data_IF_100936747218
#
_entry.id   IF_100936747218
#
_cell.length_a   1.000
_cell.length_b   1.000
_cell.length_c   1.000
_cell.angle_alpha   90.00
_cell.angle_beta   90.00
_cell.angle_gamma   90.00
#
_symmetry.space_group_name_H-M   'P 1'
#
loop_
_entity.id
_entity.type
_entity.pdbx_description
1 polymer ?
#
# COMPACT_ATOMS: atom_id res chain seq x y z
N UNK A 1 -0.10 2.34 23.31
CA UNK A 1 1.16 2.93 22.63
C UNK A 1 1.32 2.02 21.58
N UNK A 2 1.73 3.10 20.29
CA UNK A 2 2.28 2.29 18.86
C UNK A 2 3.48 2.25 19.51
N UNK A 3 4.16 0.64 18.86
CA UNK A 3 5.06 -0.19 19.06
C UNK A 3 5.26 -0.50 17.47
N UNK A 4 6.61 -1.29 17.69
CA UNK A 4 7.18 -1.97 16.03
C UNK A 4 6.98 -3.58 15.93
N UNK A 5 6.42 -4.07 15.50
CA UNK A 5 6.08 -5.34 15.48
C UNK A 5 6.57 -5.90 14.00
N UNK A 6 7.74 -7.26 14.21
CA UNK A 6 7.58 -8.22 12.50
C UNK A 6 6.39 -8.67 12.50
N UNK A 7 6.06 -9.05 10.78
CA UNK A 7 4.64 -9.57 10.82
C UNK A 7 5.37 -9.88 9.67
N UNK A 8 4.43 -11.72 9.17
CA UNK A 8 5.15 -12.38 8.43
C UNK A 8 4.30 -12.55 7.22
N UNK A 9 4.15 -11.76 5.94
CA UNK A 9 3.33 -11.78 4.97
C UNK A 9 3.63 -12.83 4.12
N UNK A 10 2.60 -13.27 2.65
CA UNK A 10 3.09 -14.13 1.99
C UNK A 10 4.34 -14.27 1.28
N UNK A 11 4.88 -13.05 1.28
CA UNK A 11 6.56 -13.06 0.53
C UNK A 11 7.48 -12.58 1.40
N UNK A 12 7.21 -12.70 2.79
CA UNK A 12 8.00 -12.67 3.85
C UNK A 12 7.71 -11.58 4.63
N UNK A 13 8.34 -11.10 5.49
CA UNK A 13 8.11 -10.16 6.22
C UNK A 13 8.24 -8.77 6.47
N UNK A 14 7.62 -8.02 7.08
CA UNK A 14 8.03 -6.46 7.73
C UNK A 14 8.16 -6.28 8.79
N UNK A 15 8.63 -4.88 9.56
CA UNK A 15 8.47 -4.25 10.93
C UNK A 15 7.21 -3.53 10.64
N UNK A 16 6.38 -2.99 10.87
CA UNK A 16 5.05 -2.51 11.29
C UNK A 16 5.17 -1.67 12.47
N UNK A 17 4.79 -0.26 12.44
CA UNK A 17 4.25 0.26 13.44
C UNK A 17 2.44 0.46 13.17
N UNK A 18 1.78 0.47 13.73
CA UNK A 18 0.32 0.57 13.97
C UNK A 18 0.15 1.40 15.37
N UNK A 19 -0.82 2.04 15.08
CA UNK A 19 -1.74 2.79 15.66
C UNK A 19 -3.05 2.56 14.91
N UNK A 20 -4.31 1.73 16.34
CA UNK A 20 -5.59 1.78 15.84
C UNK A 20 -6.11 2.77 16.61
N UNK A 21 -7.02 3.43 16.03
CA UNK A 21 -8.30 4.23 16.75
C UNK A 21 -9.49 3.72 16.22
N UNK A 22 -9.96 3.28 14.65
CA UNK A 22 -11.31 3.22 14.72
C UNK A 22 -10.76 2.44 13.39
N UNK A 23 -11.69 1.40 12.44
CA UNK A 23 -11.71 0.50 11.34
C UNK A 23 -12.45 1.45 10.11
N UNK A 24 -12.29 2.63 10.19
CA UNK A 24 -13.17 3.44 9.17
C UNK A 24 -12.64 4.12 8.23
N UNK A 25 -11.20 4.27 8.48
CA UNK A 25 -10.09 4.69 7.19
C UNK A 25 -8.74 3.98 7.39
N UNK A 26 -8.49 3.88 6.54
CA UNK A 26 -7.03 3.07 6.88
C UNK A 26 -6.04 3.91 6.05
N UNK A 27 -4.82 4.57 6.75
CA UNK A 27 -3.67 4.89 6.49
C UNK A 27 -2.56 4.40 6.55
N UNK A 28 -1.73 4.14 4.89
CA UNK A 28 -0.75 3.03 5.63
C UNK A 28 0.62 4.17 4.66
N UNK A 29 1.64 3.88 5.41
CA UNK A 29 2.86 4.85 5.40
C UNK A 29 4.11 3.83 4.87
N UNK A 30 4.78 3.93 3.79
CA UNK A 30 5.91 3.54 3.30
C UNK A 30 7.20 4.24 3.28
N UNK A 31 7.86 3.74 4.34
CA UNK A 31 9.17 4.48 4.94
C UNK A 31 10.16 4.67 3.69
N UNK A 32 10.55 5.47 3.32
CA UNK A 32 12.03 5.78 2.53
C UNK A 32 13.25 5.35 3.24
N UNK A 33 14.18 5.55 2.21
CA UNK A 33 15.65 6.09 2.21
C UNK A 33 15.98 6.73 3.57
N UNK A 34 17.03 6.05 4.36
CA UNK A 34 17.61 6.60 5.86
C UNK A 34 18.77 7.58 5.36
N UNK A 35 18.46 8.84 6.12
CA UNK A 35 19.58 9.91 6.07
C UNK A 35 20.65 9.57 7.06
N UNK A 36 21.94 9.45 7.09
CA UNK A 36 23.07 9.33 7.93
C UNK A 36 23.67 10.54 8.27
N UNK A 37 23.49 11.70 7.71
CA UNK A 37 24.70 12.86 7.24
C UNK A 37 24.28 13.75 8.80
N UNK A 38 25.84 13.88 9.16
CA UNK A 38 25.74 14.41 10.81
C UNK A 38 25.90 15.99 11.14
N UNK A 39 24.54 16.45 9.87
CA UNK A 39 24.80 17.65 9.91
C UNK A 39 23.08 18.67 9.86
N UNK A 40 22.50 17.27 10.13
CA UNK A 40 20.75 17.26 9.73
C UNK A 40 19.95 17.17 11.26
N UNK A 41 19.29 18.07 11.29
CA UNK A 41 18.38 18.41 12.34
C UNK A 41 17.57 17.76 13.10
N UNK A 42 17.81 17.29 14.18
CA UNK A 42 17.01 16.45 14.68
C UNK A 42 15.75 16.16 14.63
N UNK A 43 14.96 17.26 14.21
CA UNK A 43 13.80 16.94 13.73
C UNK A 43 13.69 16.00 12.47
N UNK A 44 14.45 15.87 11.30
CA UNK A 44 14.73 15.11 10.56
C UNK A 44 14.94 13.55 10.69
N UNK A 45 15.98 13.75 11.41
CA UNK A 45 16.46 12.35 11.93
C UNK A 45 15.20 11.91 13.25
N UNK A 46 14.29 11.89 13.61
CA UNK A 46 13.43 12.04 14.15
C UNK A 46 11.99 11.16 12.99
N UNK A 47 11.71 11.65 11.65
CA UNK A 47 11.05 11.63 10.68
C UNK A 47 11.05 10.25 9.95
N UNK A 48 12.74 9.90 11.12
CA UNK A 48 13.09 8.74 10.34
C UNK A 48 12.23 6.85 11.00
N UNK A 49 12.13 7.13 12.28
CA UNK A 49 11.15 6.75 13.63
C UNK A 49 10.10 6.18 12.88
N UNK A 50 9.91 4.52 12.46
CA UNK A 50 8.28 4.22 12.40
C UNK A 50 7.58 4.62 13.50
N UNK A 51 8.05 4.93 15.19
CA UNK A 51 6.26 5.29 15.93
C UNK A 51 6.48 6.35 16.29
N UNK A 52 7.15 7.17 16.04
CA UNK A 52 7.50 9.20 15.67
C UNK A 52 6.71 9.09 14.62
N UNK A 53 6.86 8.76 13.15
CA UNK A 53 5.97 8.53 11.89
C UNK A 53 4.42 8.76 11.61
N UNK A 54 4.67 7.14 12.85
CA UNK A 54 2.82 6.75 13.43
C UNK A 54 1.65 7.72 14.17
N UNK A 55 2.86 8.36 15.24
CA UNK A 55 2.35 9.25 15.81
C UNK A 55 1.50 10.89 15.24
N UNK A 56 2.91 11.37 14.42
CA UNK A 56 2.85 12.79 13.66
C UNK A 56 1.73 12.19 12.45
N UNK A 57 1.68 11.11 12.21
CA UNK A 57 -0.24 10.50 10.97
C UNK A 57 -1.08 10.53 12.05
N UNK A 58 -1.08 10.22 13.16
CA UNK A 58 -1.90 9.97 13.76
C UNK A 58 -2.76 11.17 14.47
N UNK A 59 -1.96 12.05 15.24
CA UNK A 59 -2.19 13.83 15.10
C UNK A 59 -2.67 14.19 13.80
N UNK A 60 -1.84 14.25 12.62
CA UNK A 60 -2.28 14.67 11.33
C UNK A 60 -4.19 14.26 10.91
N UNK A 61 -4.26 13.01 11.14
CA UNK A 61 -5.64 12.91 10.31
C UNK A 61 -6.50 12.42 11.46
N UNK A 62 -6.04 12.70 12.89
CA UNK A 62 -7.02 12.64 14.17
C UNK A 62 -7.67 13.80 14.15
N UNK A 63 -6.87 14.89 13.97
CA UNK A 63 -7.79 16.53 13.58
C UNK A 63 -8.25 16.38 12.42
N UNK A 64 -7.99 15.52 11.25
CA UNK A 64 -8.96 15.50 9.90
C UNK A 64 -10.17 15.00 10.48
N UNK A 65 -10.15 13.07 10.83
CA UNK A 65 -11.17 12.34 11.75
C UNK A 65 -10.14 11.39 12.50
N UNK A 66 -11.58 11.54 13.53
CA UNK A 66 -10.66 10.64 15.17
C UNK A 66 -10.97 9.36 14.88
N UNK A 67 -10.93 9.07 13.15
CA UNK A 67 -11.40 7.35 13.26
C UNK A 67 -10.49 6.80 11.80
N UNK A 68 -9.16 7.18 11.96
CA UNK A 68 -7.83 6.51 11.28
C UNK A 68 -6.90 5.28 11.91
N UNK A 69 -7.18 4.44 11.38
CA UNK A 69 -6.35 3.40 11.80
C UNK A 69 -4.63 3.71 10.89
N UNK A 70 -4.23 3.62 11.08
CA UNK A 70 -2.19 4.28 11.03
C UNK A 70 -1.39 3.16 11.15
N UNK A 71 -0.92 2.77 10.18
CA UNK A 71 0.28 1.67 9.83
C UNK A 71 1.36 1.75 8.65
N UNK A 72 2.35 2.27 9.45
CA UNK A 72 3.91 2.65 9.17
C UNK A 72 4.51 1.26 8.76
N UNK A 73 5.22 0.78 7.43
CA UNK A 73 5.59 -0.23 7.14
C UNK A 73 6.84 0.67 6.52
N UNK A 74 8.00 -0.33 7.08
CA UNK A 74 9.42 -0.31 6.94
C UNK A 74 9.43 -1.39 5.83
N UNK A 75 10.55 -1.11 5.29
CA UNK A 75 11.39 -2.07 4.10
C UNK A 75 11.80 -3.06 4.17
N UNK A 76 12.07 -4.23 4.10
CA UNK A 76 12.44 -5.78 4.37
C UNK A 76 13.52 -5.14 4.91
N UNK A 77 14.71 -4.42 4.44
CA UNK A 77 15.90 -4.20 5.13
C UNK A 77 16.19 -2.93 4.53
N UNK A 78 17.76 -2.47 4.90
CA UNK A 78 18.30 -1.25 4.12
C UNK A 78 19.70 -1.50 3.89
N UNK A 79 19.77 -1.53 2.80
CA UNK A 79 21.53 -1.73 1.94
C UNK A 79 22.31 -0.43 2.31
N UNK A 80 23.65 -1.10 2.74
CA UNK A 80 24.31 -0.32 3.33
C UNK A 80 23.59 1.16 4.37
N UNK A 81 22.70 0.72 5.37
CA UNK A 81 22.30 1.18 5.70
C UNK A 81 21.56 2.20 5.44
N UNK A 82 21.36 2.87 4.65
CA UNK A 82 20.64 3.80 4.22
C UNK A 82 19.65 3.47 3.25
N UNK A 83 19.48 2.92 1.93
CA UNK A 83 18.93 2.75 0.73
C UNK A 83 17.64 1.50 1.37
N UNK A 84 16.55 2.12 1.56
CA UNK A 84 15.60 0.72 1.51
C UNK A 84 15.03 0.22 0.47
N UNK A 85 15.07 -1.09 0.64
CA UNK A 85 14.95 -2.24 0.15
C UNK A 85 13.61 -2.99 0.38
N UNK A 86 12.75 -3.15 -0.85
CA UNK A 86 11.15 -3.47 -0.72
C UNK A 86 11.09 -4.93 -1.18
N UNK A 87 12.14 -5.98 -1.19
CA UNK A 87 11.71 -7.23 -2.09
C UNK A 87 10.56 -8.45 -1.50
N UNK A 88 9.76 -8.06 -0.64
CA UNK A 88 8.47 -8.84 0.36
C UNK A 88 8.05 -7.92 -1.13
N UNK A 89 7.64 -6.79 -1.58
CA UNK A 89 6.63 -6.05 -2.23
C UNK A 89 6.94 -5.99 -3.81
N UNK A 90 7.93 -6.15 -3.80
CA UNK A 90 8.33 -6.24 -5.58
C UNK A 90 9.23 -7.20 -5.95
N UNK A 91 9.15 -7.78 -7.12
CA UNK A 91 9.86 -9.53 -7.50
C UNK A 91 10.97 -9.04 -8.20
N UNK A 92 11.48 -8.15 -8.44
CA UNK A 92 12.63 -8.42 -9.11
C UNK A 92 13.32 -6.73 -9.28
N UNK A 93 14.76 -6.57 -8.22
CA UNK A 93 14.89 -5.47 -7.55
C UNK A 93 16.91 -5.09 -7.78
N UNK A 94 17.24 -3.94 -7.81
CA UNK A 94 18.50 -4.09 -7.84
C UNK A 94 19.15 -4.21 -6.69
N UNK A 95 20.33 -4.40 -5.92
CA UNK A 95 20.71 -4.43 -4.47
C UNK A 95 20.61 -3.61 -4.09
N UNK A 96 20.60 -2.27 -4.00
CA UNK A 96 20.30 -1.07 -3.52
C UNK A 96 18.19 -0.73 -3.89
N UNK A 97 17.65 -1.51 -4.01
CA UNK A 97 16.14 -1.74 -4.16
C UNK A 97 14.94 -0.76 -5.61
N UNK A 98 16.42 -0.55 -6.08
CA UNK A 98 15.50 0.13 -7.49
C UNK A 98 14.72 -1.05 -8.24
N UNK A 99 13.20 -0.52 -8.35
CA UNK A 99 12.58 -1.77 -9.38
C UNK A 99 13.64 -2.15 -10.70
N UNK A 100 13.71 -3.15 -11.11
CA UNK A 100 13.76 -3.71 -12.63
C UNK A 100 12.64 -3.35 -13.60
N UNK A 101 11.53 -3.26 -12.89
CA UNK A 101 10.40 -3.30 -13.68
C UNK A 101 9.06 -3.29 -12.48
N UNK A 102 7.80 -2.84 -13.01
CA UNK A 102 6.74 -3.35 -11.69
C UNK A 102 5.70 -4.50 -13.19
N UNK A 103 5.11 -5.16 -12.35
CA UNK A 103 4.50 -6.24 -12.99
C UNK A 103 2.91 -6.19 -12.16
N UNK A 104 2.54 -5.92 -12.47
CA UNK A 104 1.17 -6.11 -12.39
C UNK A 104 0.10 -6.74 -12.44
N UNK A 105 0.28 -8.51 -12.97
CA UNK A 105 -0.24 -9.60 -13.16
C UNK A 105 -0.03 -10.43 -12.04
N UNK A 106 1.32 -9.87 -11.23
CA UNK A 106 1.49 -10.84 -10.00
C UNK A 106 0.99 -10.46 -8.99
N UNK A 107 0.31 -9.26 -8.92
CA UNK A 107 -0.36 -9.03 -7.11
C UNK A 107 0.47 -9.33 -6.42
N UNK A 108 2.21 -8.90 -6.48
CA UNK A 108 2.59 -9.44 -5.43
C UNK A 108 2.44 -8.28 -4.31
N UNK A 109 2.89 -7.07 -4.23
CA UNK A 109 2.44 -6.08 -3.76
C UNK A 109 0.95 -5.96 -2.71
N UNK A 110 0.28 -6.24 -3.33
CA UNK A 110 -1.38 -5.96 -2.91
C UNK A 110 -1.65 -7.63 -1.61
N UNK A 111 -1.25 -8.62 -2.15
CA UNK A 111 -1.15 -9.63 -1.65
C UNK A 111 -0.41 -9.71 0.06
N UNK A 112 0.94 -9.46 -0.35
CA UNK A 112 1.71 -8.76 1.03
C UNK A 112 1.44 -8.44 1.68
N UNK A 113 0.63 -6.72 1.44
CA UNK A 113 0.31 -5.70 2.09
C UNK A 113 -1.60 -6.45 2.66
N UNK A 114 -1.93 -7.19 2.14
CA UNK A 114 -3.41 -7.78 2.33
C UNK A 114 -2.89 -8.76 3.54
N UNK A 115 -1.77 -9.84 3.39
CA UNK A 115 -1.33 -11.23 4.47
C UNK A 115 -1.21 -10.09 5.35
N UNK A 116 -0.23 -9.23 5.79
CA UNK A 116 -0.01 -7.94 6.77
C UNK A 116 -0.99 -7.72 7.63
N UNK A 117 -1.76 -6.98 6.92
CA UNK A 117 -2.94 -6.16 7.69
C UNK A 117 -4.16 -7.60 8.14
N UNK A 118 -4.15 -8.40 7.51
CA UNK A 118 -4.91 -9.79 7.78
C UNK A 118 -4.56 -10.28 9.46
N UNK A 119 -3.27 -10.34 9.68
CA UNK A 119 -2.62 -10.43 11.01
C UNK A 119 -2.82 -9.53 12.25
N UNK A 120 -3.95 -8.46 11.67
CA UNK A 120 -4.36 -7.97 12.96
C UNK A 120 -5.33 -7.78 13.22
N UNK A 121 -6.26 -8.03 14.08
CA UNK A 121 -7.40 -8.75 14.60
C UNK A 121 -8.75 -7.74 14.18
N UNK A 122 -8.28 -6.40 14.35
CA UNK A 122 -9.33 -5.37 13.67
C UNK A 122 -9.77 -5.51 12.01
N UNK A 123 -8.60 -6.08 10.92
CA UNK A 123 -8.77 -6.26 9.58
C UNK A 123 -9.26 -7.70 9.63
N UNK A 124 -9.20 -9.23 10.74
CA UNK A 124 -10.24 -10.17 10.66
C UNK A 124 -11.33 -9.91 11.12
N UNK A 125 -12.13 -8.60 11.90
CA UNK A 125 -13.03 -8.69 11.85
C UNK A 125 -14.03 -8.02 10.94
N UNK A 126 -13.34 -7.27 10.04
CA UNK A 126 -13.84 -7.81 8.36
C UNK A 126 -13.38 -8.47 8.32
N UNK A 127 -14.82 -9.61 7.77
CA UNK A 127 -14.92 -11.10 7.42
C UNK A 127 -14.14 -10.96 5.80
N UNK A 128 -12.74 -10.87 5.96
CA UNK A 128 -11.82 -11.22 4.76
C UNK A 128 -12.27 -13.09 4.31
N UNK A 129 -13.31 -13.77 4.99
CA UNK A 129 -13.16 -15.15 4.63
C UNK A 129 -13.98 -15.39 3.88
N UNK A 130 -13.92 -16.34 2.77
CA UNK A 130 -15.36 -16.48 1.92
C UNK A 130 -16.25 -17.94 2.86
N UNK A 131 -16.58 -17.01 3.50
CA UNK A 131 -17.92 -18.32 4.40
C UNK A 131 -18.02 -19.28 3.07
N UNK A 132 -17.57 -21.22 3.89
CA UNK A 132 -17.89 -21.83 2.89
C UNK A 132 -19.28 -22.57 2.76
N UNK A 133 -19.94 -21.97 1.39
CA UNK A 133 -21.43 -21.83 1.28
C UNK A 133 -21.94 -23.69 1.01
N UNK A 134 -22.01 -23.82 2.89
CA UNK A 134 -23.20 -25.14 2.60
C UNK A 134 -24.68 -24.54 1.36
N UNK A 135 -24.59 -25.42 0.74
CA UNK A 135 -25.37 -25.94 -0.32
C UNK A 135 -26.72 -25.62 -0.23
N UNK A 136 -27.47 -24.67 -0.20
CA UNK A 136 -29.09 -24.93 -0.87
C UNK A 136 -29.39 -23.10 -0.87
N UNK A 137 -29.83 -22.96 -2.43
CA UNK A 137 -30.53 -21.73 -3.04
C UNK A 137 -30.32 -20.66 -2.65
N UNK A 138 -29.68 -20.36 -4.11
CA UNK A 138 -29.95 -18.81 -4.84
C UNK A 138 -30.87 -17.60 -4.43
N UNK A 139 -29.84 -16.79 -3.53
CA UNK A 139 -30.57 -15.33 -4.30
C UNK A 139 -29.04 -14.43 -3.97
N UNK A 140 -28.61 -13.50 -4.71
CA UNK A 140 -27.49 -12.98 -4.75
C UNK A 140 -27.25 -12.50 -4.07
N UNK A 141 -27.45 -12.55 -2.65
CA UNK A 141 -27.01 -11.42 -1.18
C UNK A 141 -24.99 -11.37 -1.73
N UNK A 142 -24.68 -10.57 -2.53
CA UNK A 142 -23.01 -10.21 -2.39
C UNK A 142 -22.68 -9.73 -1.58
N UNK A 143 -22.45 -10.29 -0.39
CA UNK A 143 -21.93 -10.16 1.02
C UNK A 143 -20.43 -9.34 0.47
N UNK A 144 -20.19 -8.12 0.21
CA UNK A 144 -19.25 -6.68 0.08
C UNK A 144 -18.53 -7.05 1.27
N UNK A 145 -17.35 -7.51 1.59
CA UNK A 145 -16.34 -7.42 2.85
C UNK A 145 -15.38 -6.55 2.59
N UNK A 146 -16.16 -5.57 2.48
CA UNK A 146 -15.74 -3.72 2.19
C UNK A 146 -14.46 -3.56 3.74
N UNK A 147 -13.31 -3.60 2.83
CA UNK A 147 -12.14 -2.86 4.00
C UNK A 147 -12.05 -1.55 3.41
N UNK A 148 -12.24 -0.62 4.70
CA UNK A 148 -12.68 0.99 4.90
C UNK A 148 -11.41 1.39 3.77
N UNK A 149 -11.67 2.87 3.32
CA UNK A 149 -10.92 3.31 2.42
C UNK A 149 -9.83 3.33 2.93
N UNK A 150 -8.84 3.29 1.93
CA UNK A 150 -7.11 3.08 2.02
C UNK A 150 -6.50 4.77 0.97
N UNK A 151 -5.97 5.22 2.13
CA UNK A 151 -4.39 5.95 1.57
C UNK A 151 -3.39 5.44 1.74
N UNK A 152 -2.66 5.30 0.88
CA UNK A 152 -1.26 4.82 0.87
C UNK A 152 -0.14 6.25 0.36
N UNK A 153 0.57 6.31 1.49
CA UNK A 153 1.71 7.12 1.63
C UNK A 153 2.85 6.44 1.70
N UNK A 154 4.23 7.02 0.03
CA UNK A 154 4.93 6.65 0.08
C UNK A 154 5.86 7.60 0.45
N UNK A 155 7.09 7.75 0.90
CA UNK A 155 8.25 8.49 0.87
C UNK A 155 9.26 7.96 0.07
N UNK A 156 10.36 8.96 -0.33
CA UNK A 156 11.50 8.64 -0.83
C UNK A 156 11.20 7.30 -1.60
N UNK A 157 11.91 6.04 -1.33
CA UNK A 157 11.93 5.02 -1.85
C UNK A 157 10.69 4.19 -1.77
N UNK A 158 10.02 4.37 -0.46
CA UNK A 158 8.47 3.76 0.16
C UNK A 158 7.50 4.03 -1.47
N UNK A 159 7.82 5.36 -2.60
CA UNK A 159 6.83 5.33 -3.14
C UNK A 159 6.96 4.05 -4.62
N UNK A 160 8.11 3.79 -4.73
CA UNK A 160 8.30 1.76 -5.32
C UNK A 160 7.18 1.41 -5.62
N UNK A 161 6.90 1.18 -4.09
CA UNK A 161 5.87 0.05 -3.71
C UNK A 161 4.27 0.74 -4.13
N UNK A 162 3.95 2.00 -4.07
CA UNK A 162 2.81 2.78 -4.79
C UNK A 162 3.18 2.57 -5.88
N UNK A 163 4.36 2.92 -7.02
CA UNK A 163 4.02 2.64 -7.81
C UNK A 163 3.72 0.95 -8.75
N UNK A 164 4.51 0.06 -7.54
CA UNK A 164 3.38 -1.26 -7.93
C UNK A 164 2.41 -1.62 -7.41
N UNK A 165 2.06 -1.09 -7.03
CA UNK A 165 0.53 -1.22 -6.62
C UNK A 165 -0.49 -0.47 -7.59
N UNK A 166 -0.34 0.80 -8.22
CA UNK A 166 -1.08 0.91 -9.01
C UNK A 166 -0.64 0.44 -10.51
N UNK A 167 0.17 -0.37 -10.96
CA UNK A 167 0.54 -1.29 -11.62
C UNK A 167 -0.92 -2.81 -11.58
N UNK A 168 -0.67 -2.79 -10.09
CA UNK A 168 -1.67 -3.87 -9.77
C UNK A 168 -3.18 -4.03 -10.44
N UNK A 169 -3.66 -2.13 -9.39
CA UNK A 169 -4.94 -1.79 -9.83
C UNK A 169 -5.14 -1.59 -11.02
N UNK A 170 -3.87 -1.46 -12.20
CA UNK A 170 -4.44 -1.66 -13.08
C UNK A 170 -4.46 -2.97 -13.88
N UNK A 171 -3.84 -3.75 -13.46
CA UNK A 171 -3.75 -5.06 -14.28
C UNK A 171 -5.35 -5.89 -13.77
N UNK A 172 -5.80 -5.41 -12.34
CA UNK A 172 -7.01 -5.74 -11.83
C UNK A 172 -7.53 -5.07 -12.94
N UNK A 173 -7.59 -4.04 -13.13
CA UNK A 173 -8.76 -3.54 -13.58
C UNK A 173 -9.18 -4.24 -15.18
N UNK A 174 -8.30 -4.28 -15.90
CA UNK A 174 -8.40 -5.15 -17.14
C UNK A 174 -8.67 -6.79 -16.96
N UNK A 175 -8.44 -7.32 -15.77
CA UNK A 175 -9.01 -8.75 -15.49
C UNK A 175 -10.70 -8.52 -15.33
N UNK A 176 -10.92 -7.61 -14.27
CA UNK A 176 -12.17 -7.45 -13.77
C UNK A 176 -13.32 -7.27 -15.06
N UNK A 177 -12.86 -6.79 -16.56
CA UNK A 177 -13.30 -6.64 -17.57
C UNK A 177 -13.73 -8.13 -18.58
N UNK A 178 -12.88 -8.89 -18.06
CA UNK A 178 -12.78 -10.49 -18.85
C UNK A 178 -13.25 -11.49 -17.49
N UNK A 179 -14.79 -11.52 -18.20
CA UNK A 179 -15.37 -12.42 -17.17
C UNK A 179 -14.87 -13.99 -16.74
N UNK A 180 -13.79 -13.98 -17.53
CA UNK A 180 -13.50 -15.85 -17.76
C UNK A 180 -12.09 -15.16 -16.47
N UNK A 181 -11.36 -14.24 -15.93
CA UNK A 181 -9.94 -14.73 -15.09
C UNK A 181 -10.61 -15.06 -13.67
N UNK A 182 -9.78 -15.73 -13.17
CA UNK A 182 -9.56 -15.59 -11.73
C UNK A 182 -9.51 -14.65 -11.07
N UNK A 183 -10.57 -14.13 -10.12
CA UNK A 183 -10.25 -12.83 -9.06
C UNK A 183 -8.93 -12.96 -8.06
N UNK A 184 -8.34 -11.75 -7.90
CA UNK A 184 -6.77 -12.15 -7.31
C UNK A 184 -7.27 -12.12 -5.63
N UNK A 185 -6.57 -12.70 -4.76
CA UNK A 185 -7.22 -12.59 -3.15
C UNK A 185 -6.81 -11.19 -2.92
N UNK A 186 -6.16 -10.74 -3.31
CA UNK A 186 -6.39 -9.07 -2.91
C UNK A 186 -7.74 -8.09 -3.45
N UNK A 187 -8.03 -8.85 -4.45
CA UNK A 187 -8.82 -8.01 -4.67
C UNK A 187 -9.86 -6.89 -3.98
N UNK A 188 -10.45 -7.33 -2.61
CA UNK A 188 -11.04 -6.64 -1.60
C UNK A 188 -10.35 -5.25 -1.60
N UNK A 189 -8.88 -4.94 -1.17
CA UNK A 189 -8.03 -4.13 -0.61
C UNK A 189 -7.66 -3.75 -2.10
N UNK A 190 -7.71 -4.08 -3.49
CA UNK A 190 -7.22 -3.33 -4.40
C UNK A 190 -8.33 -2.45 -4.77
N UNK A 191 -9.72 -2.76 -4.67
CA UNK A 191 -10.73 -2.01 -4.41
C UNK A 191 -10.93 -0.82 -3.47
N UNK A 192 -10.12 -1.01 -2.53
CA UNK A 192 -10.15 -0.13 -1.44
C UNK A 192 -9.19 0.76 -1.33
N UNK A 193 -8.21 0.89 -2.01
CA UNK A 193 -7.02 1.91 -2.30
C UNK A 193 -7.87 3.14 -3.02
N UNK A 194 -8.15 4.30 -2.68
CA UNK A 194 -8.53 5.62 -3.14
C UNK A 194 -7.52 6.80 -3.01
N UNK A 195 -6.83 6.75 -2.48
CA UNK A 195 -5.61 7.84 -2.51
C UNK A 195 -3.72 7.34 -2.67
N UNK A 196 -3.31 7.89 -3.43
CA UNK A 196 -1.74 7.80 -3.46
C UNK A 196 -0.96 8.56 -3.76
N UNK A 197 0.12 9.21 -2.11
CA UNK A 197 0.13 10.40 -1.79
C UNK A 197 1.90 9.91 -1.84
N UNK A 198 2.45 10.62 -3.27
CA UNK A 198 3.82 10.50 -3.05
C UNK A 198 4.88 11.78 -2.78
N UNK A 199 5.79 11.21 -1.33
CA UNK A 199 5.89 12.07 -1.02
C UNK A 199 8.04 12.32 -1.05
N UNK A 200 8.25 13.24 -1.67
CA UNK A 200 9.70 13.39 -1.81
C UNK A 200 10.24 11.89 -2.59
N UNK A 201 9.36 11.19 -3.37
CA UNK A 201 9.48 10.47 -3.84
C UNK A 201 11.29 10.10 -5.32
N UNK A 202 12.00 10.87 -4.74
CA UNK A 202 13.21 11.23 -5.95
C UNK A 202 12.91 10.92 -7.78
N UNK A 203 12.16 11.49 -8.07
CA UNK A 203 11.54 11.15 -9.56
C UNK A 203 12.96 11.10 -10.46
N UNK A 204 14.06 11.41 -10.49
CA UNK A 204 14.65 11.64 -11.25
C UNK A 204 15.96 10.52 -11.17
N UNK A 205 15.60 9.24 -10.69
CA UNK A 205 16.31 7.81 -11.10
C UNK A 205 15.21 6.36 -11.61
N UNK A 206 16.11 5.65 -12.43
CA UNK A 206 15.39 4.65 -13.45
C UNK A 206 14.20 3.78 -11.73
N UNK A 207 13.02 3.77 -12.45
CA UNK A 207 12.15 2.57 -11.61
C UNK A 207 12.07 3.73 -10.33
N UNK A 208 11.91 5.10 -10.26
CA UNK A 208 11.56 5.60 -9.55
C UNK A 208 10.01 6.36 -9.68
N UNK A 209 9.65 6.64 -10.72
CA UNK A 209 8.77 6.88 -11.73
C UNK A 209 7.97 5.54 -12.43
N UNK A 210 6.47 5.66 -12.40
CA UNK A 210 5.88 4.54 -13.35
C UNK A 210 5.75 5.35 -14.61
N UNK A 211 5.95 5.20 -15.77
CA UNK A 211 6.08 5.59 -16.98
C UNK A 211 5.78 4.62 -18.14
N UNK A 212 4.86 3.21 -17.55
CA UNK A 212 3.74 2.55 -18.54
C UNK A 212 2.34 3.40 -18.79
N UNK A 213 2.88 3.55 -20.39
CA UNK A 213 1.87 4.41 -20.52
C UNK A 213 0.72 3.17 -20.53
N UNK A 214 0.31 2.32 -20.69
CA UNK A 214 -0.43 1.25 -20.15
C UNK A 214 -0.98 0.63 -19.36
N UNK A 215 -0.31 1.11 -18.28
CA UNK A 215 -0.85 1.24 -16.70
C UNK A 215 -1.59 2.75 -16.80
N UNK A 216 -1.23 3.50 -17.06
CA UNK A 216 -1.89 4.79 -17.29
C UNK A 216 -3.19 4.73 -17.77
N UNK A 217 -3.15 3.90 -19.20
CA UNK A 217 -4.67 3.74 -20.26
C UNK A 217 -5.73 2.93 -19.30
N UNK A 218 -4.76 2.19 -18.50
CA UNK A 218 -5.57 0.99 -17.64
C UNK A 218 -6.97 1.74 -16.43
N UNK A 219 -5.69 2.43 -16.05
CA UNK A 219 -6.01 3.42 -14.52
C UNK A 219 -7.43 4.39 -15.16
N UNK A 220 -7.09 5.04 -15.61
CA UNK A 220 -7.50 6.04 -16.43
C UNK A 220 -9.46 5.40 -17.06
N UNK A 221 -9.19 4.54 -18.06
CA UNK A 221 -10.65 3.04 -17.89
C UNK A 221 -11.28 2.76 -16.44
N UNK A 222 -10.56 2.50 -15.94
CA UNK A 222 -11.08 1.98 -14.53
C UNK A 222 -11.42 2.98 -13.98
N UNK A 223 -10.91 4.31 -13.70
CA UNK A 223 -11.64 5.33 -12.89
C UNK A 223 -12.68 5.92 -13.62
N UNK A 224 -13.32 5.82 -15.21
CA UNK A 224 -13.85 6.61 -15.65
C UNK A 224 -15.43 5.55 -16.31
N UNK A 225 -15.43 3.68 -15.61
CA UNK A 225 -16.19 3.12 -15.77
C UNK A 225 -17.00 3.06 -14.30
N UNK A 226 -18.72 3.02 -14.79
CA UNK A 226 -19.27 2.84 -13.80
C UNK A 226 -18.92 1.40 -12.32
N UNK A 227 -17.76 0.53 -12.87
CA UNK A 227 -17.70 -0.55 -12.39
C UNK A 227 -16.06 -0.67 -11.31
N UNK A 228 -15.58 0.76 -12.03
CA UNK A 228 -14.34 0.89 -11.11
C UNK A 228 -14.53 2.00 -9.89
N UNK A 229 -13.18 2.53 -9.61
CA UNK A 229 -12.94 3.48 -8.19
C UNK A 229 -12.67 4.62 -9.12
N UNK A 230 -14.17 5.33 -9.02
CA UNK A 230 -14.13 6.96 -9.41
C UNK A 230 -13.46 7.73 -8.64
N UNK A 231 -12.80 7.23 -7.21
CA UNK A 231 -12.46 7.84 -6.09
C UNK A 231 -10.73 7.68 -5.96
N UNK A 232 -9.85 7.05 -7.27
CA UNK A 232 -8.54 6.91 -7.15
C UNK A 232 -8.14 8.46 -7.29
N UNK A 233 -7.26 8.74 -6.41
CA UNK A 233 -6.15 10.22 -6.85
C UNK A 233 -4.84 9.61 -6.56
N UNK A 234 -4.11 10.49 -7.10
CA UNK A 234 -2.55 10.60 -7.23
C UNK A 234 -2.17 11.68 -6.93
N UNK A 235 -1.64 12.02 -5.84
CA UNK A 235 -1.12 13.07 -5.08
C UNK A 235 0.32 13.66 -5.24
N UNK A 236 1.02 14.54 -5.78
CA UNK A 236 2.30 14.60 -5.38
C UNK A 236 2.64 15.61 -4.31
N UNK A 237 3.43 15.46 -3.32
CA UNK A 237 4.15 16.40 -2.36
C UNK A 237 5.65 16.52 -2.45
N UNK A 238 6.28 17.73 -2.54
CA UNK A 238 7.39 18.02 -3.12
C UNK A 238 7.62 18.91 -4.41
N UNK A 239 9.30 18.66 -4.21
CA UNK A 239 9.56 19.84 -5.31
C UNK A 239 10.05 18.93 -6.33
N UNK A 240 9.83 19.11 -7.54
CA UNK A 240 10.02 18.09 -8.85
C UNK A 240 11.38 18.50 -9.36
#
# INVERSE_FOLDING_TARGET
MASVIVKKGVHGANALCTLTRSAEHLVIFFVGDRITELSISTEIVQLQDPVNICNILAKKYGEISQKSTIVVISPTRFQASTAAVYETFLPELTPTGEPLRYNGPCFRASDQLLSLLEQDTMFRLLDLTPKAATATQAAATAITTTLPAIDVIGFSKGGIVLNQLLAEVAAFSSTAQDSATTTPRSAPLLRSLRHFHYLDVGLNRPGGYLADPEVFSQLSTWCSTGGGNTKLRIILHGTP
#
